data_IF_592200034787
#
_entry.id   IF_592200034787
#
_cell.length_a   1.000
_cell.length_b   1.000
_cell.length_c   1.000
_cell.angle_alpha   90.00
_cell.angle_beta   90.00
_cell.angle_gamma   90.00
#
_symmetry.space_group_name_H-M   'P 1'
#
loop_
_entity.id
_entity.type
_entity.pdbx_description
1 polymer ?
#
# COMPACT_ATOMS: atom_id res chain seq x y z
N UNK A 1 90.79 12.68 -46.62
CA UNK A 1 90.03 12.62 -46.50
C UNK A 1 89.76 11.25 -45.93
N UNK A 2 89.44 10.99 -45.18
CA UNK A 2 88.79 9.41 -44.10
C UNK A 2 87.73 9.14 -43.62
N UNK A 3 86.91 8.83 -44.81
CA UNK A 3 85.52 8.07 -43.76
C UNK A 3 85.47 7.16 -42.95
N UNK A 4 85.26 7.00 -41.72
CA UNK A 4 85.66 6.16 -40.96
C UNK A 4 84.83 5.01 -41.15
N UNK A 5 84.42 3.63 -41.22
CA UNK A 5 83.74 2.51 -41.51
C UNK A 5 83.29 2.31 -40.35
N UNK A 6 81.97 2.52 -40.11
CA UNK A 6 81.50 2.26 -38.89
C UNK A 6 81.04 0.59 -39.29
N UNK A 7 81.26 -0.65 -38.51
CA UNK A 7 81.63 -1.89 -38.06
C UNK A 7 80.21 -2.03 -38.50
N UNK A 8 79.83 -3.00 -39.19
CA UNK A 8 78.23 -3.74 -39.76
C UNK A 8 77.98 -4.20 -38.40
N UNK A 9 78.87 -4.80 -37.20
CA UNK A 9 78.23 -5.21 -36.47
C UNK A 9 77.42 -4.05 -35.09
N UNK A 10 77.99 -2.74 -35.34
CA UNK A 10 77.17 -1.74 -34.70
C UNK A 10 75.84 -1.51 -34.65
N UNK A 11 75.86 -1.42 -36.28
CA UNK A 11 74.16 -1.51 -36.80
C UNK A 11 73.23 -2.57 -36.63
N UNK A 12 74.15 -3.69 -36.27
CA UNK A 12 73.29 -4.88 -35.81
C UNK A 12 73.28 -5.20 -34.86
N UNK A 13 73.91 -4.46 -33.47
CA UNK A 13 73.75 -3.98 -32.31
C UNK A 13 72.14 -3.03 -32.13
N UNK A 14 72.74 -1.88 -32.80
CA UNK A 14 70.84 -1.22 -32.33
C UNK A 14 69.87 -1.59 -32.78
N UNK A 15 70.11 -2.38 -33.92
CA UNK A 15 68.61 -3.01 -34.14
C UNK A 15 68.18 -4.29 -33.33
N UNK A 16 68.87 -4.63 -32.66
CA UNK A 16 68.58 -5.76 -32.21
C UNK A 16 68.25 -5.29 -30.90
N UNK A 17 68.74 -4.14 -30.16
CA UNK A 17 68.59 -3.25 -29.04
C UNK A 17 66.91 -2.61 -29.17
N UNK A 18 66.70 -2.40 -30.24
CA UNK A 18 65.83 -1.26 -30.45
C UNK A 18 64.28 -2.46 -30.67
N UNK A 19 64.51 -3.63 -31.32
CA UNK A 19 63.80 -4.51 -31.32
C UNK A 19 63.30 -5.41 -29.83
N UNK A 20 64.59 -5.43 -28.68
CA UNK A 20 64.03 -5.39 -27.84
C UNK A 20 63.31 -4.96 -26.85
N UNK A 21 63.64 -3.58 -26.51
CA UNK A 21 62.83 -2.61 -25.76
C UNK A 21 61.60 -2.32 -26.79
N UNK A 22 61.20 -2.69 -28.12
CA UNK A 22 59.66 -2.96 -28.20
C UNK A 22 58.82 -4.16 -27.95
N UNK A 23 59.60 -5.39 -27.31
CA UNK A 23 59.15 -6.52 -27.33
C UNK A 23 58.33 -6.48 -25.76
N UNK A 24 59.69 -5.35 -25.02
CA UNK A 24 59.38 -5.02 -23.41
C UNK A 24 58.33 -4.10 -23.50
N UNK A 25 58.42 -3.15 -24.04
CA UNK A 25 57.25 -1.91 -24.09
C UNK A 25 55.66 -2.82 -24.60
N UNK A 26 55.85 -3.48 -25.59
CA UNK A 26 54.67 -4.29 -25.60
C UNK A 26 54.00 -5.38 -24.90
N UNK A 27 54.96 -6.04 -24.30
CA UNK A 27 54.73 -6.79 -22.99
C UNK A 27 54.18 -6.06 -21.54
N UNK A 28 54.42 -4.27 -21.31
CA UNK A 28 54.18 -3.77 -20.74
C UNK A 28 52.75 -3.03 -20.93
N UNK A 29 52.28 -2.79 -21.89
CA UNK A 29 51.37 -2.38 -22.54
C UNK A 29 50.03 -3.49 -22.60
N UNK A 30 50.47 -4.69 -23.01
CA UNK A 30 49.71 -6.12 -22.61
C UNK A 30 49.13 -6.31 -21.13
N UNK A 31 50.22 -6.02 -20.54
CA UNK A 31 49.81 -6.32 -18.63
C UNK A 31 49.34 -5.35 -18.00
N UNK A 32 49.54 -3.61 -18.61
CA UNK A 32 48.52 -2.72 -18.00
C UNK A 32 47.23 -2.98 -18.86
N UNK A 33 46.80 -3.50 -19.62
CA UNK A 33 45.76 -3.56 -20.44
C UNK A 33 45.07 -4.99 -19.93
N UNK A 34 45.92 -5.96 -19.54
CA UNK A 34 45.12 -7.20 -18.82
C UNK A 34 44.59 -6.95 -17.68
N UNK A 35 45.64 -5.85 -16.99
CA UNK A 35 45.44 -5.06 -15.17
C UNK A 35 43.91 -4.35 -15.31
N UNK A 36 43.88 -3.79 -16.41
CA UNK A 36 42.87 -2.46 -16.68
C UNK A 36 41.52 -3.60 -17.05
N UNK A 37 41.85 -4.40 -18.16
CA UNK A 37 40.62 -5.32 -18.31
C UNK A 37 40.03 -6.33 -16.80
N UNK A 38 41.07 -6.87 -16.14
CA UNK A 38 41.15 -7.15 -15.03
C UNK A 38 40.32 -6.65 -13.87
N UNK A 39 40.64 -5.18 -14.03
CA UNK A 39 40.03 -3.86 -13.13
C UNK A 39 38.56 -3.88 -13.25
N UNK A 40 38.41 -4.01 -14.72
CA UNK A 40 36.94 -4.17 -15.43
C UNK A 40 36.21 -5.20 -14.70
N UNK A 41 36.73 -6.35 -14.57
CA UNK A 41 36.12 -7.32 -14.53
C UNK A 41 35.95 -7.46 -12.96
N UNK A 42 36.31 -6.73 -12.16
CA UNK A 42 36.53 -6.47 -10.93
C UNK A 42 35.77 -4.88 -10.87
N UNK A 43 34.62 -4.89 -11.97
CA UNK A 43 33.54 -3.96 -11.76
C UNK A 43 32.69 -4.67 -11.39
N UNK A 44 32.98 -4.52 -9.50
CA UNK A 44 31.90 -5.18 -8.37
C UNK A 44 31.00 -5.69 -8.88
N UNK A 45 30.66 -7.29 -8.98
CA UNK A 45 29.79 -8.06 -9.47
C UNK A 45 29.00 -8.04 -7.94
N UNK A 46 28.00 -6.49 -8.23
CA UNK A 46 26.96 -5.87 -7.73
C UNK A 46 25.76 -7.06 -7.19
N UNK A 47 26.40 -7.58 -5.81
CA UNK A 47 25.70 -8.94 -5.17
C UNK A 47 23.67 -8.72 -5.18
N UNK A 48 23.77 -8.99 -6.45
CA UNK A 48 21.93 -8.63 -6.75
C UNK A 48 21.22 -9.06 -5.40
N UNK A 49 20.58 -8.29 -5.07
CA UNK A 49 19.39 -8.55 -3.95
C UNK A 49 18.53 -9.47 -4.82
N UNK A 50 18.65 -10.96 -4.39
CA UNK A 50 17.63 -11.67 -4.35
C UNK A 50 16.24 -11.54 -3.53
N UNK A 51 15.02 -11.35 -3.97
CA UNK A 51 13.98 -11.43 -3.25
C UNK A 51 12.98 -12.71 -3.58
N UNK A 52 13.16 -13.04 -4.26
CA UNK A 52 12.20 -14.61 -4.41
C UNK A 52 12.35 -15.80 -3.46
N UNK A 53 11.72 -16.30 -2.68
CA UNK A 53 11.40 -17.04 -1.84
C UNK A 53 11.23 -16.58 -0.22
N UNK A 54 11.12 -15.29 -0.41
CA UNK A 54 11.25 -14.40 0.73
C UNK A 54 9.64 -14.37 1.31
N UNK A 55 9.59 -14.56 2.42
CA UNK A 55 8.47 -13.83 3.28
C UNK A 55 8.61 -12.68 3.49
N UNK A 56 7.53 -11.62 4.16
CA UNK A 56 7.63 -10.62 4.22
C UNK A 56 5.99 -10.13 5.24
N UNK A 57 6.34 -9.85 6.29
CA UNK A 57 4.92 -9.18 7.41
C UNK A 57 5.71 -7.56 7.45
N UNK A 58 4.13 -6.89 7.63
CA UNK A 58 4.35 -5.57 7.91
C UNK A 58 2.92 -5.27 8.92
N UNK A 59 3.15 -4.50 9.57
CA UNK A 59 2.28 -3.73 9.97
C UNK A 59 2.14 -2.26 10.36
N UNK A 60 1.33 -0.88 10.21
CA UNK A 60 1.28 0.23 10.68
C UNK A 60 -0.02 0.74 10.41
N UNK A 61 0.08 2.20 10.19
CA UNK A 61 -1.21 3.01 10.56
C UNK A 61 -1.85 3.30 9.38
N UNK A 62 -3.08 3.75 9.00
CA UNK A 62 -3.45 4.38 7.86
C UNK A 62 -4.13 5.70 8.31
N UNK A 63 -4.51 6.46 6.95
CA UNK A 63 -5.35 7.43 7.04
C UNK A 63 -6.40 7.41 5.83
N UNK A 64 -7.46 7.56 6.03
CA UNK A 64 -8.34 7.71 4.85
C UNK A 64 -9.42 8.77 4.66
N UNK A 65 -9.80 8.51 3.06
CA UNK A 65 -10.91 9.86 2.52
C UNK A 65 -11.55 8.69 1.91
N UNK A 66 -13.40 9.70 1.98
CA UNK A 66 -14.70 8.66 1.08
C UNK A 66 -15.10 9.57 0.27
N UNK A 67 -15.23 8.88 -0.89
CA UNK A 67 -16.56 9.41 -1.58
C UNK A 67 -17.81 9.85 -0.87
N UNK A 68 -18.61 11.28 -1.17
CA UNK A 68 -19.90 10.70 -0.95
C UNK A 68 -20.48 9.51 -1.20
N UNK A 69 -21.50 9.03 -0.84
CA UNK A 69 -22.25 7.52 -0.74
C UNK A 69 -23.97 7.61 -0.79
N UNK A 70 -24.53 7.23 -1.65
CA UNK A 70 -25.85 7.15 -1.53
C UNK A 70 -26.09 5.85 -0.26
N UNK A 71 -26.98 5.51 0.28
CA UNK A 71 -27.21 4.75 1.15
C UNK A 71 -28.93 4.41 1.33
N UNK A 72 -29.11 3.36 0.68
CA UNK A 72 -30.35 2.75 0.81
C UNK A 72 -30.54 1.93 1.80
N UNK A 73 -31.78 2.27 2.33
CA UNK A 73 -32.16 1.24 3.56
C UNK A 73 -32.99 0.59 3.30
N UNK A 74 -33.32 -0.76 3.54
CA UNK A 74 -34.57 -1.52 3.81
C UNK A 74 -34.86 -2.47 5.48
N UNK A 75 -36.25 -2.18 5.19
CA UNK A 75 -36.57 -2.94 6.37
C UNK A 75 -38.36 -3.22 6.03
N UNK A 76 -38.84 -4.05 6.82
CA UNK A 76 -40.34 -4.44 6.83
C UNK A 76 -40.94 -3.21 6.56
N UNK A 77 -40.99 -2.38 7.50
CA UNK A 77 -41.92 -1.17 7.22
C UNK A 77 -41.32 0.33 6.50
N UNK A 78 -40.04 0.54 6.04
CA UNK A 78 -39.53 0.95 5.47
C UNK A 78 -38.55 0.79 4.02
N UNK A 79 -38.36 1.83 3.40
CA UNK A 79 -37.75 1.49 2.23
C UNK A 79 -37.02 2.68 1.31
N UNK A 80 -36.42 3.43 2.06
CA UNK A 80 -36.04 4.67 1.43
C UNK A 80 -34.14 4.71 0.75
N UNK A 81 -33.84 5.94 0.33
CA UNK A 81 -32.81 6.07 -0.29
C UNK A 81 -32.25 7.62 0.69
N UNK A 82 -30.82 7.59 1.26
CA UNK A 82 -29.94 8.98 1.39
C UNK A 82 -29.22 9.38 0.44
N UNK A 83 -29.26 10.21 -0.13
CA UNK A 83 -28.11 10.73 -1.17
C UNK A 83 -27.08 11.65 -0.87
N UNK A 84 -26.14 11.46 -1.81
CA UNK A 84 -24.47 12.07 -1.49
C UNK A 84 -24.23 12.53 0.33
N UNK A 85 -24.27 10.81 0.95
CA UNK A 85 -24.14 11.05 2.26
C UNK A 85 -22.58 11.48 2.29
N UNK A 86 -22.54 12.24 3.03
CA UNK A 86 -20.71 12.57 3.75
C UNK A 86 -20.21 11.84 4.91
N UNK A 87 -19.25 11.26 4.33
CA UNK A 87 -18.05 10.52 5.55
C UNK A 87 -16.92 10.89 5.79
N UNK A 88 -16.34 10.86 7.13
CA UNK A 88 -15.09 10.81 7.47
C UNK A 88 -14.19 9.90 7.86
N UNK A 89 -12.98 9.99 7.83
CA UNK A 89 -12.12 9.04 9.37
C UNK A 89 -12.16 9.73 10.28
N UNK A 90 -11.98 8.64 11.43
CA UNK A 90 -11.79 8.65 12.79
C UNK A 90 -10.97 8.38 13.45
N UNK A 91 -9.26 9.14 13.18
CA UNK A 91 -7.94 9.14 13.58
C UNK A 91 -8.56 9.25 15.51
N UNK A 92 -8.07 8.20 15.31
CA UNK A 92 -7.54 7.87 17.19
C UNK A 92 -6.06 8.71 17.36
N UNK A 93 -7.15 9.82 18.43
CA UNK A 93 -5.89 10.89 18.92
C UNK A 93 -4.62 10.29 19.35
N UNK A 94 -3.53 10.75 19.05
CA UNK A 94 -2.30 10.16 19.08
C UNK A 94 -2.14 10.21 20.74
N UNK A 95 -1.62 9.22 20.77
CA UNK A 95 -0.76 9.22 22.65
C UNK A 95 0.27 7.69 22.27
N UNK A 96 1.16 7.67 22.79
CA UNK A 96 2.32 6.52 22.79
C UNK A 96 1.44 5.58 23.25
N UNK A 97 0.82 5.15 23.86
CA UNK A 97 -0.12 4.16 24.64
C UNK A 97 -1.20 3.77 24.07
N UNK A 98 -1.61 4.00 22.95
CA UNK A 98 -2.78 3.65 22.04
C UNK A 98 -2.25 3.46 20.82
N UNK A 99 -1.03 4.45 20.43
CA UNK A 99 -0.38 3.81 18.99
C UNK A 99 1.16 2.65 19.16
N UNK A 100 1.24 2.52 20.18
CA UNK A 100 2.61 1.65 20.75
C UNK A 100 2.37 0.04 21.34
N UNK A 101 1.29 0.49 22.59
CA UNK A 101 1.20 -0.56 23.09
C UNK A 101 0.02 -2.11 22.28
N UNK A 102 0.92 -3.39 22.86
CA UNK A 102 0.53 -4.36 21.84
C UNK A 102 -1.37 -5.31 21.73
N UNK A 103 -1.41 -4.32 23.33
CA UNK A 103 -2.78 -4.38 23.73
C UNK A 103 -3.69 -3.84 23.38
N UNK A 104 -3.16 -2.46 22.58
CA UNK A 104 -4.19 -1.61 21.64
C UNK A 104 -4.20 -1.16 20.37
N UNK A 105 -3.37 -2.66 19.61
CA UNK A 105 -3.38 -2.41 18.18
C UNK A 105 -4.11 -2.22 17.43
N UNK A 106 -5.73 -2.85 17.53
CA UNK A 106 -6.99 -2.12 16.80
C UNK A 106 -7.74 -0.98 17.51
N UNK A 107 -7.20 -0.24 18.03
CA UNK A 107 -7.91 0.80 18.94
C UNK A 107 -7.37 2.48 17.76
N UNK A 108 -6.02 2.44 17.42
CA UNK A 108 -5.79 3.13 16.01
C UNK A 108 -6.01 2.05 14.68
N UNK A 109 -6.45 3.24 13.48
CA UNK A 109 -6.67 2.67 12.16
C UNK A 109 -5.08 1.88 12.01
N UNK A 110 -5.31 0.70 11.59
CA UNK A 110 -3.94 0.28 10.92
C UNK A 110 -4.12 -1.00 9.75
N UNK A 111 -3.15 -1.00 9.30
CA UNK A 111 -2.86 -2.00 8.67
C UNK A 111 -1.97 -3.34 8.87
N UNK A 112 -2.41 -4.43 8.40
CA UNK A 112 -1.43 -5.88 8.59
C UNK A 112 -1.59 -6.48 7.65
N UNK A 113 -0.58 -7.25 7.00
CA UNK A 113 0.16 -7.26 5.82
C UNK A 113 1.09 -8.72 6.07
N UNK A 114 1.04 -9.94 5.11
CA UNK A 114 1.97 -11.21 5.07
C UNK A 114 2.00 -11.27 4.40
N UNK A 115 3.07 -11.63 3.08
CA UNK A 115 2.85 -12.15 1.84
C UNK A 115 4.48 -12.98 1.95
N UNK A 116 4.54 -13.28 0.19
CA UNK A 116 5.52 -14.15 -0.06
C UNK A 116 6.03 -13.45 -1.63
N UNK A 117 7.17 -13.55 -2.04
CA UNK A 117 7.79 -12.83 -3.07
C UNK A 117 7.83 -14.51 -3.92
N UNK A 118 6.74 -13.94 -4.94
CA UNK A 118 7.04 -15.33 -5.74
C UNK A 118 8.08 -15.25 -6.76
N UNK A 119 8.29 -14.37 -7.08
CA UNK A 119 9.22 -13.56 -8.51
C UNK A 119 10.32 -12.76 -7.88
N UNK A 120 11.21 -12.17 -7.84
CA UNK A 120 12.33 -11.48 -7.21
C UNK A 120 11.45 -9.82 -7.53
N UNK A 121 10.59 -9.57 -8.18
CA UNK A 121 10.07 -8.34 -8.36
C UNK A 121 8.48 -8.29 -8.05
N UNK A 122 7.86 -9.41 -7.58
CA UNK A 122 6.47 -10.15 -7.45
C UNK A 122 6.35 -10.42 -6.01
N UNK A 123 5.29 -9.89 -5.40
CA UNK A 123 4.70 -10.35 -4.36
C UNK A 123 3.23 -10.60 -4.31
N UNK A 124 2.45 -11.92 -4.12
CA UNK A 124 1.45 -12.15 -3.32
C UNK A 124 1.31 -11.37 -2.19
N UNK A 125 0.17 -11.33 -1.54
CA UNK A 125 0.00 -10.96 0.07
C UNK A 125 -1.52 -11.08 0.33
N UNK A 126 -1.99 -11.68 1.93
CA UNK A 126 -3.24 -11.23 2.20
C UNK A 126 -2.98 -10.24 3.25
N UNK A 127 -4.12 -9.36 3.79
CA UNK A 127 -4.19 -8.42 4.99
C UNK A 127 -5.33 -8.01 5.00
N UNK A 128 -5.38 -7.13 6.15
CA UNK A 128 -6.65 -6.37 6.58
C UNK A 128 -6.23 -4.81 6.66
N UNK A 129 -6.90 -4.10 6.15
CA UNK A 129 -7.02 -2.57 6.46
C UNK A 129 -7.96 -2.00 6.89
N UNK A 130 -7.94 -1.82 8.06
CA UNK A 130 -8.62 -1.12 9.42
C UNK A 130 -8.71 0.01 8.99
N UNK A 131 -9.55 0.58 7.95
CA UNK A 131 -10.20 1.73 7.82
C UNK A 131 -11.83 1.82 8.75
N UNK A 132 -11.42 3.38 9.10
CA UNK A 132 -12.80 3.89 9.92
C UNK A 132 -13.35 4.86 8.87
N UNK A 133 -15.37 4.51 8.96
CA UNK A 133 -15.78 5.28 8.05
C UNK A 133 -16.97 5.66 8.91
N UNK A 134 -17.18 7.12 9.24
CA UNK A 134 -17.89 7.68 9.99
C UNK A 134 -18.67 8.60 9.13
N UNK A 135 -19.79 8.29 9.31
CA UNK A 135 -21.08 9.17 8.60
C UNK A 135 -20.62 10.86 9.42
N UNK A 136 -20.87 12.40 8.54
CA UNK A 136 -20.87 13.45 9.51
C UNK A 136 -22.27 13.05 9.89
N UNK A 137 -22.43 13.53 11.37
CA UNK A 137 -23.76 13.94 11.77
C UNK A 137 -24.55 15.14 11.32
N UNK A 138 -25.50 15.42 11.63
CA UNK A 138 -26.23 16.05 11.47
C UNK A 138 -26.46 16.91 10.23
N UNK A 139 -25.85 16.60 9.30
CA UNK A 139 -25.96 16.77 7.86
C UNK A 139 -27.44 16.68 7.26
N UNK A 140 -27.44 17.99 6.23
CA UNK A 140 -28.68 17.91 5.55
C UNK A 140 -28.58 17.08 4.10
N UNK A 141 -29.39 16.21 4.40
CA UNK A 141 -29.46 15.28 2.45
C UNK A 141 -30.56 14.93 1.80
N UNK A 142 -30.28 14.46 0.56
CA UNK A 142 -31.81 13.98 0.12
C UNK A 142 -32.18 13.01 0.41
N UNK A 143 -33.50 12.59 0.67
CA UNK A 143 -34.38 11.32 0.98
C UNK A 143 -35.06 11.24 -0.06
N UNK A 144 -34.97 9.88 -0.18
CA UNK A 144 -36.57 9.46 -1.45
C UNK A 144 -36.97 7.96 -1.12
N UNK A 145 -38.28 8.25 -0.67
CA UNK A 145 -38.96 6.70 -0.59
C UNK A 145 -39.63 6.27 1.14
N UNK A 146 -40.13 5.29 1.38
CA UNK A 146 -41.13 5.34 2.55
C UNK A 146 -40.74 4.87 3.48
N UNK A 147 -41.30 5.70 4.82
CA UNK A 147 -40.74 5.14 6.72
C UNK A 147 -42.44 5.12 6.77
N UNK A 148 -42.56 3.48 7.64
CA UNK A 148 -44.05 3.72 8.71
C UNK A 148 -43.78 2.38 9.32
N UNK A 149 -42.54 3.08 10.38
CA UNK A 149 -42.41 2.01 11.50
C UNK A 149 -43.04 2.91 12.92
N UNK A 150 -43.75 4.17 13.39
CA UNK A 150 -44.80 4.34 13.76
C UNK A 150 -43.92 5.15 14.50
N UNK A 151 -43.16 5.58 14.13
CA UNK A 151 -42.15 6.81 14.43
C UNK A 151 -42.75 8.01 13.48
N UNK A 152 -43.73 8.50 14.09
CA UNK A 152 -45.08 9.77 13.83
C UNK A 152 -43.93 11.14 13.44
N UNK A 153 -42.48 11.33 13.74
CA UNK A 153 -41.82 12.27 13.10
C UNK A 153 -41.13 11.72 11.92
N UNK A 154 -41.48 11.26 11.68
CA UNK A 154 -39.98 10.47 10.18
C UNK A 154 -41.16 9.38 9.38
N UNK A 155 -41.95 9.60 9.82
CA UNK A 155 -43.30 8.56 8.81
C UNK A 155 -44.09 9.25 7.99
N UNK A 156 -43.49 8.52 6.49
CA UNK A 156 -44.11 9.80 5.65
C UNK A 156 -43.75 8.92 4.28
N UNK A 157 -43.78 9.23 2.80
CA UNK A 157 -43.34 9.16 1.53
C UNK A 157 -42.57 10.15 1.37
N UNK A 158 -41.46 10.00 0.95
CA UNK A 158 -40.37 11.24 0.34
C UNK A 158 -40.10 11.20 -0.71
N UNK A 159 -40.40 12.21 -1.58
CA UNK A 159 -40.30 12.16 -3.15
C UNK A 159 -38.86 13.59 -3.17
N UNK A 160 -37.95 13.03 -2.85
CA UNK A 160 -36.62 13.91 -3.28
C UNK A 160 -36.47 15.17 -2.21
N UNK A 161 -37.10 15.02 -1.32
CA UNK A 161 -37.24 15.98 0.23
C UNK A 161 -35.93 15.95 0.61
N UNK A 162 -35.60 17.13 1.85
CA UNK A 162 -34.41 17.36 2.69
C UNK A 162 -34.73 17.01 3.87
N UNK A 163 -33.94 15.98 4.71
CA UNK A 163 -34.21 15.24 5.70
C UNK A 163 -32.83 15.80 6.41
N UNK A 164 -32.93 15.86 7.89
CA UNK A 164 -31.58 16.33 8.83
C UNK A 164 -31.41 14.71 8.88
N UNK A 165 -29.80 14.10 9.18
CA UNK A 165 -29.65 13.75 9.76
C UNK A 165 -29.10 13.52 11.37
N UNK A 166 -30.01 14.07 11.99
CA UNK A 166 -30.38 14.05 13.37
C UNK A 166 -30.18 12.73 14.11
N UNK A 167 -29.54 12.83 15.77
CA UNK A 167 -29.17 11.72 15.98
C UNK A 167 -30.51 10.69 16.20
N UNK A 168 -31.55 11.02 16.18
CA UNK A 168 -32.60 10.22 16.08
C UNK A 168 -33.18 10.00 14.87
N UNK A 169 -32.33 10.59 13.97
CA UNK A 169 -32.77 9.52 12.49
C UNK A 169 -32.04 8.45 12.03
N UNK A 170 -30.67 9.12 12.03
CA UNK A 170 -29.27 8.01 11.62
C UNK A 170 -28.03 8.60 12.28
N UNK A 171 -27.26 7.33 13.34
CA UNK A 171 -25.99 7.81 13.34
C UNK A 171 -25.42 6.21 12.68
N UNK A 172 -24.51 5.96 11.87
CA UNK A 172 -23.72 5.10 11.04
C UNK A 172 -22.22 5.33 11.01
N UNK A 173 -21.62 4.44 11.58
CA UNK A 173 -20.14 3.92 11.17
C UNK A 173 -19.79 2.53 11.03
N UNK A 174 -18.33 2.63 10.50
CA UNK A 174 -17.73 1.36 10.73
C UNK A 174 -16.58 1.42 11.37
N UNK A 175 -16.24 2.15 12.46
CA UNK A 175 -15.36 2.30 13.51
C UNK A 175 -14.28 0.79 14.42
N UNK A 176 -14.87 -0.03 14.51
CA UNK A 176 -14.32 -1.13 14.99
C UNK A 176 -14.03 -1.91 13.73
N UNK A 177 -13.47 -1.02 12.93
CA UNK A 177 -13.23 -1.00 11.26
C UNK A 177 -14.09 -1.10 9.78
N UNK A 178 -13.69 -0.57 8.96
CA UNK A 178 -14.45 -1.46 8.11
C UNK A 178 -14.31 -2.55 7.89
N UNK A 179 -12.93 -2.89 8.02
CA UNK A 179 -11.89 -4.36 7.77
C UNK A 179 -12.18 -4.91 6.13
N UNK A 180 -11.23 -4.15 6.04
CA UNK A 180 -10.96 -4.71 3.81
C UNK A 180 -9.98 -5.74 4.23
N UNK A 181 -10.47 -6.68 3.98
CA UNK A 181 -9.61 -8.01 3.92
C UNK A 181 -9.83 -8.11 2.89
N UNK A 182 -8.25 -7.94 2.12
CA UNK A 182 -8.05 -8.50 1.04
C UNK A 182 -6.23 -9.13 0.47
N UNK A 183 -6.39 -9.64 -0.77
CA UNK A 183 -5.46 -10.34 -1.46
C UNK A 183 -4.57 -9.25 -2.30
N UNK A 184 -3.28 -8.74 -1.87
CA UNK A 184 -2.82 -7.87 -2.87
C UNK A 184 -1.93 -8.68 -3.57
N UNK A 185 -1.93 -8.18 -5.46
CA UNK A 185 -0.22 -8.08 -6.05
C UNK A 185 0.21 -7.08 -6.31
N UNK A 186 2.01 -6.98 -5.90
CA UNK A 186 2.28 -5.95 -6.14
C UNK A 186 3.85 -6.35 -6.72
N UNK A 187 3.91 -5.55 -7.60
CA UNK A 187 5.52 -5.24 -8.12
C UNK A 187 6.13 -4.22 -7.60
N UNK A 188 7.71 -5.22 -7.35
CA UNK A 188 8.54 -4.23 -6.93
C UNK A 188 9.66 -3.95 -7.18
N UNK A 189 9.82 -2.71 -7.64
CA UNK A 189 10.98 -2.00 -8.52
C UNK A 189 12.30 -1.36 -7.51
N UNK A 190 13.55 -1.70 -7.74
CA UNK A 190 14.68 -0.90 -7.06
C UNK A 190 15.53 0.17 -8.03
N UNK A 191 14.97 1.45 -6.98
CA UNK A 191 14.93 2.82 -8.05
C UNK A 191 16.58 3.29 -7.14
N UNK A 192 17.10 2.52 -6.48
CA UNK A 192 18.21 3.52 -5.36
C UNK A 192 19.46 3.58 -6.22
N UNK A 193 19.42 3.74 -7.45
CA UNK A 193 20.41 4.33 -9.00
C UNK A 193 19.85 5.41 -8.77
N UNK A 194 18.72 5.80 -9.06
CA UNK A 194 18.73 7.40 -9.28
C UNK A 194 18.67 8.22 -8.44
N UNK A 195 19.12 7.68 -7.39
CA UNK A 195 19.60 8.58 -6.03
C UNK A 195 21.14 8.68 -5.82
N UNK A 196 21.67 8.26 -6.74
CA UNK A 196 23.27 7.35 -6.52
C UNK A 196 23.55 6.87 -5.20
N UNK A 197 22.43 5.67 -4.80
CA UNK A 197 22.92 4.85 -3.66
C UNK A 197 23.07 3.65 -4.54
N UNK A 198 24.01 3.05 -3.80
CA UNK A 198 24.68 2.15 -4.61
C UNK A 198 25.10 1.18 -3.46
N UNK A 199 24.37 1.05 -2.12
CA UNK A 199 24.26 0.26 -0.48
C UNK A 199 23.77 -1.00 -0.80
N UNK A 200 24.81 -2.36 -0.69
CA UNK A 200 23.63 -3.72 -0.53
C UNK A 200 23.01 -3.36 0.82
N UNK A 201 23.03 -2.70 1.43
CA UNK A 201 22.25 -2.89 2.96
C UNK A 201 21.04 -1.46 3.28
N UNK A 202 21.27 -0.65 1.61
CA UNK A 202 20.02 0.26 1.89
C UNK A 202 19.14 0.36 0.72
N UNK A 203 18.05 0.31 0.08
CA UNK A 203 17.73 -0.19 -0.56
C UNK A 203 16.67 1.10 -0.59
N UNK A 204 16.28 2.33 -1.90
CA UNK A 204 14.78 2.25 -2.49
C UNK A 204 13.89 1.79 -3.34
N UNK A 205 12.79 1.10 -3.38
CA UNK A 205 12.26 0.52 -3.94
C UNK A 205 10.68 1.15 -4.21
N UNK A 206 10.44 1.80 -5.32
CA UNK A 206 8.82 1.92 -6.17
C UNK A 206 8.06 0.87 -5.81
N UNK A 207 7.13 0.58 -5.78
CA UNK A 207 6.23 -0.58 -5.51
C UNK A 207 4.16 0.42 -5.78
N UNK A 208 4.29 -0.82 -6.73
CA UNK A 208 2.75 -0.69 -7.72
C UNK A 208 2.02 -1.70 -7.53
N UNK A 209 0.48 -1.73 -7.30
CA UNK A 209 -0.03 -3.35 -7.08
C UNK A 209 -1.80 -3.17 -7.46
N UNK A 210 -2.33 -4.12 -7.33
CA UNK A 210 -4.09 -4.36 -7.61
C UNK A 210 -4.06 -5.13 -6.02
N UNK A 211 -5.40 -4.73 -5.75
CA UNK A 211 -5.90 -5.54 -4.51
C UNK A 211 -7.44 -5.79 -4.97
N UNK A 212 -7.70 -6.96 -4.28
CA UNK A 212 -9.22 -7.34 -3.90
C UNK A 212 -9.42 -8.17 -3.20
N UNK A 213 -11.07 -7.68 -2.32
CA UNK A 213 -11.05 -8.43 -0.76
C UNK A 213 -12.60 -8.30 -0.80
N UNK A 214 -12.70 -8.83 0.73
CA UNK A 214 -14.27 -8.68 0.62
C UNK A 214 -14.13 -7.77 2.52
N UNK A 215 -15.34 -7.17 3.16
CA UNK A 215 -15.48 -6.25 3.58
C UNK A 215 -16.15 -6.79 4.81
N UNK A 216 -15.56 -6.88 6.21
CA UNK A 216 -15.97 -7.38 6.94
C UNK A 216 -16.30 -6.38 8.51
N UNK A 217 -17.33 -5.35 8.07
CA UNK A 217 -17.23 -4.29 8.85
C UNK A 217 -18.00 -4.78 10.48
N UNK A 218 -17.54 -3.83 11.58
CA UNK A 218 -18.39 -3.74 12.70
C UNK A 218 -19.16 -2.29 12.36
N UNK A 219 -20.34 -2.65 12.32
CA UNK A 219 -20.90 -1.32 12.08
C UNK A 219 -21.81 -0.91 12.95
N UNK A 220 -21.65 -0.05 13.44
CA UNK A 220 -22.16 0.67 14.91
C UNK A 220 -23.17 1.84 14.01
N UNK A 221 -24.81 1.12 14.12
CA UNK A 221 -26.00 1.76 13.63
C UNK A 221 -27.28 2.20 14.38
N UNK A 222 -27.52 3.65 14.31
CA UNK A 222 -28.47 3.78 15.23
C UNK A 222 -29.97 4.55 13.89
N UNK A 223 -30.84 3.69 13.81
CA UNK A 223 -31.34 3.90 12.55
C UNK A 223 -32.95 4.59 13.35
N UNK A 224 -33.95 5.48 12.85
CA UNK A 224 -35.40 5.86 13.10
C UNK A 224 -35.52 5.56 14.78
N UNK A 225 -34.58 5.92 15.69
CA UNK A 225 -34.79 5.53 17.27
C UNK A 225 -34.66 4.60 17.60
N UNK A 226 -34.59 3.23 16.73
CA UNK A 226 -34.26 1.60 17.04
C UNK A 226 -33.19 1.72 17.82
N UNK A 227 -32.73 0.66 18.34
CA UNK A 227 -32.01 -0.02 19.28
C UNK A 227 -30.40 0.23 18.42
N UNK A 228 -29.22 0.49 19.33
CA UNK A 228 -28.26 0.16 18.87
C UNK A 228 -27.61 -1.06 17.81
N UNK A 229 -27.21 -0.61 16.52
CA UNK A 229 -26.61 -1.91 16.01
C UNK A 229 -25.32 -2.13 16.42
N UNK A 230 -24.10 -3.14 16.63
CA UNK A 230 -23.16 -2.84 16.91
C UNK A 230 -22.74 -4.31 16.94
N UNK A 231 -22.53 -5.10 15.69
CA UNK A 231 -22.22 -6.54 15.25
C UNK A 231 -21.63 -6.49 13.81
N UNK A 232 -20.46 -7.77 13.56
CA UNK A 232 -19.94 -7.95 12.56
C UNK A 232 -20.41 -8.79 11.58
N UNK A 233 -20.59 -7.87 10.34
CA UNK A 233 -21.22 -8.91 9.30
C UNK A 233 -20.34 -8.61 7.94
N UNK A 234 -20.42 -9.71 6.97
CA UNK A 234 -19.81 -10.00 6.01
C UNK A 234 -20.66 -8.68 5.04
N UNK A 235 -20.27 -7.77 4.55
CA UNK A 235 -21.06 -6.70 3.75
C UNK A 235 -20.76 -6.56 2.70
N UNK A 236 -19.57 -6.99 2.12
CA UNK A 236 -19.36 -6.95 0.18
C UNK A 236 -17.92 -7.18 0.18
N UNK A 237 -17.50 -6.53 -0.80
CA UNK A 237 -16.47 -6.70 -1.80
C UNK A 237 -15.82 -5.20 -2.20
N UNK A 238 -14.27 -5.21 -2.36
CA UNK A 238 -14.07 -4.15 -3.30
C UNK A 238 -12.41 -4.03 -3.94
N UNK A 239 -12.24 -3.24 -4.54
CA UNK A 239 -11.18 -3.37 -5.79
C UNK A 239 -10.17 -2.12 -5.39
N UNK A 240 -8.78 -2.40 -5.34
CA UNK A 240 -8.11 -0.92 -5.09
C UNK A 240 -6.42 -1.38 -6.29
N UNK A 241 -6.52 -0.30 -6.13
CA UNK A 241 -4.89 -0.20 -6.56
C UNK A 241 -4.29 0.39 -6.00
N UNK A 242 -3.03 0.15 -5.41
CA UNK A 242 -1.68 0.61 -4.54
C UNK A 242 -0.43 0.99 -5.60
N UNK A 243 0.46 2.47 -4.88
CA UNK A 243 1.57 2.76 -5.06
C UNK A 243 2.18 3.11 -4.15
N UNK A 244 3.45 2.98 -4.12
CA UNK A 244 4.33 3.51 -2.58
C UNK A 244 5.61 3.12 -2.50
N UNK A 245 6.86 3.59 -2.02
CA UNK A 245 8.18 4.20 -1.65
C UNK A 245 8.03 3.02 -0.55
N UNK A 246 9.13 1.95 -0.90
CA UNK A 246 9.48 1.27 0.59
C UNK A 246 11.35 1.71 0.15
N UNK A 247 11.22 1.64 1.59
CA UNK A 247 12.96 2.02 2.27
C UNK A 247 13.34 0.79 2.69
N UNK A 248 14.58 -0.50 2.33
CA UNK A 248 14.85 -1.35 3.14
C UNK A 248 16.17 -1.19 3.23
N UNK A 249 16.55 -1.68 4.50
CA UNK A 249 17.78 -1.68 5.32
C UNK A 249 18.02 -2.88 6.24
N UNK A 250 19.26 -3.20 5.86
CA UNK A 250 20.12 -4.32 6.98
C UNK A 250 19.37 -5.46 6.21
N UNK A 251 18.99 -5.45 4.91
CA UNK A 251 18.63 -6.29 4.09
C UNK A 251 17.20 -6.92 4.74
N UNK A 252 16.93 -6.60 6.08
CA UNK A 252 15.37 -7.17 6.42
C UNK A 252 14.48 -6.44 6.62
N UNK A 253 14.49 -4.70 7.09
CA UNK A 253 13.75 -4.45 7.48
C UNK A 253 13.36 -3.18 6.48
N UNK A 254 12.04 -2.32 6.84
CA UNK A 254 11.89 -1.14 5.93
C UNK A 254 10.65 -0.50 6.59
N UNK A 255 10.49 0.90 6.00
CA UNK A 255 9.79 1.42 6.12
C UNK A 255 9.21 1.61 5.03
N UNK A 256 7.69 2.03 4.71
CA UNK A 256 7.28 2.18 3.35
C UNK A 256 6.18 2.84 3.50
N UNK A 257 5.85 3.81 2.75
CA UNK A 257 4.80 5.01 2.44
C UNK A 257 3.86 4.72 1.32
N UNK A 258 2.33 4.12 1.19
CA UNK A 258 2.07 3.67 0.24
C UNK A 258 0.74 5.05 0.56
N UNK A 259 0.55 5.36 -1.29
CA UNK A 259 -1.25 5.93 -1.29
C UNK A 259 -2.32 4.23 -2.05
N UNK A 260 -2.70 4.42 -1.56
CA UNK A 260 -4.07 3.10 -2.02
C UNK A 260 -5.36 3.66 -2.29
N UNK A 261 -6.13 3.97 -3.67
CA UNK A 261 -7.18 3.86 -3.91
C UNK A 261 -7.76 3.18 -4.04
N UNK A 262 -9.33 2.97 -4.09
CA UNK A 262 -10.37 2.02 -4.54
C UNK A 262 -11.39 2.30 -4.43
N UNK A 263 -12.45 1.16 -4.70
CA UNK A 263 -13.74 1.15 -4.89
C UNK A 263 -14.53 0.09 -3.94
N UNK A 264 -15.34 0.44 -2.69
CA UNK A 264 -15.89 -0.61 -2.01
C UNK A 264 -17.10 -0.67 -2.72
N UNK A 265 -18.01 -2.11 -2.85
CA UNK A 265 -19.58 -2.05 -2.76
C UNK A 265 -20.33 -3.31 -1.21
N UNK A 266 -20.54 -2.23 -1.34
CA UNK A 266 -21.74 -3.36 0.20
C UNK A 266 -22.97 -3.50 -0.24
N UNK A 267 -23.32 -4.01 -0.51
CA UNK A 267 -25.38 -4.87 -0.68
C UNK A 267 -25.85 -4.92 0.10
N UNK A 268 -25.05 -5.48 1.43
CA UNK A 268 -25.59 -5.86 2.47
C UNK A 268 -25.10 -5.69 4.37
N UNK A 269 -25.42 -4.51 4.75
CA UNK A 269 -25.30 -3.77 5.88
C UNK A 269 -26.12 -3.96 6.64
N UNK A 270 -25.13 -4.79 7.95
CA UNK A 270 -26.92 -4.71 9.59
C UNK A 270 -27.07 -3.68 9.84
N UNK A 271 -28.42 -3.20 9.58
CA UNK A 271 -28.28 -1.42 10.17
C UNK A 271 -29.03 -1.94 11.75
N UNK A 272 -29.62 -2.99 12.41
CA UNK A 272 -30.28 -3.34 12.97
C UNK A 272 -30.11 -4.71 13.98
N UNK A 273 -30.83 -4.81 15.19
CA UNK A 273 -30.71 -6.11 15.35
C UNK A 273 -31.39 -7.28 14.84
N UNK A 274 -32.88 -6.74 14.40
CA UNK A 274 -33.65 -7.56 13.08
C UNK A 274 -32.60 -7.97 11.61
N UNK A 275 -33.07 -9.32 11.48
CA UNK A 275 -32.67 -9.66 10.24
C UNK A 275 -33.50 -9.02 8.90
N UNK A 276 -34.48 -8.48 8.73
CA UNK A 276 -34.87 -7.85 7.52
C UNK A 276 -34.25 -6.35 7.29
N UNK A 277 -33.52 -5.95 8.11
CA UNK A 277 -33.30 -4.68 8.18
C UNK A 277 -31.83 -4.57 7.49
N UNK A 278 -31.57 -3.49 6.80
CA UNK A 278 -30.24 -3.98 6.13
C UNK A 278 -30.02 -2.58 5.32
N UNK A 279 -28.72 -2.39 4.74
CA UNK A 279 -28.77 -1.00 3.88
C UNK A 279 -27.63 -1.11 2.85
N UNK A 280 -27.37 -0.54 1.63
CA UNK A 280 -26.51 -0.55 0.65
C UNK A 280 -25.91 0.54 0.34
N UNK A 281 -24.88 0.58 -0.01
CA UNK A 281 -23.88 1.23 0.13
C UNK A 281 -22.55 0.95 -1.24
N UNK A 282 -21.95 2.29 -1.91
CA UNK A 282 -20.80 2.02 -2.54
C UNK A 282 -19.99 3.28 -2.59
N UNK A 283 -19.06 3.48 -2.28
CA UNK A 283 -18.03 4.36 -2.09
C UNK A 283 -16.54 4.14 -2.51
N UNK A 284 -15.64 5.38 -3.28
CA UNK A 284 -14.15 5.53 -3.53
C UNK A 284 -13.76 5.59 -2.20
N UNK A 285 -12.35 5.25 -1.65
CA UNK A 285 -11.50 5.85 -0.89
C UNK A 285 -10.18 5.92 -1.21
N UNK A 286 -9.46 6.80 -1.05
CA UNK A 286 -8.16 7.08 -0.73
C UNK A 286 -7.65 6.74 0.57
N UNK A 287 -6.69 6.52 0.37
CA UNK A 287 -5.78 5.63 1.97
C UNK A 287 -4.29 5.66 1.91
N UNK A 288 -3.77 6.54 2.68
CA UNK A 288 -2.52 7.21 2.89
C UNK A 288 -1.99 5.91 3.99
N UNK A 289 -1.13 5.72 4.07
CA UNK A 289 -0.45 4.96 4.85
C UNK A 289 1.20 5.10 5.30
N UNK A 290 1.54 4.76 6.55
CA UNK A 290 2.49 4.27 6.87
C UNK A 290 3.04 2.79 7.71
N UNK A 291 4.05 2.08 7.10
CA UNK A 291 4.12 1.26 7.51
C UNK A 291 5.50 0.75 7.74
N UNK A 292 5.69 -0.22 8.93
CA UNK A 292 7.35 -0.92 9.42
C UNK A 292 6.87 -2.64 8.84
N UNK A 293 8.00 -2.81 8.49
CA UNK A 293 7.88 -4.47 8.02
C UNK A 293 9.22 -5.40 7.78
N UNK A 294 9.42 -6.23 7.86
CA UNK A 294 10.91 -6.86 7.53
C UNK A 294 10.42 -8.10 6.51
N UNK A 295 11.26 -8.85 6.24
CA UNK A 295 11.73 -9.39 5.03
C UNK A 295 12.73 -10.73 5.69
N UNK A 296 12.28 -12.30 5.46
CA UNK A 296 12.87 -12.94 5.99
C UNK A 296 12.84 -14.45 5.33
N UNK A 297 13.85 -15.09 5.22
CA UNK A 297 13.37 -16.74 4.75
C UNK A 297 13.27 -17.79 5.97
N UNK A 298 12.14 -18.60 5.86
CA UNK A 298 11.95 -20.11 6.51
C UNK A 298 12.91 -21.08 5.98
#
# INVERSE_FOLDING_TARGET
MKLRTISLSLLMMAATASSIIGQEQSKQENREDNKARNSEKFIIQKKKVTNKGKFFAYWGWNWASYSDADIHFKGDNYDFTLSDVKAQDRQTKFSFNKYFNPGNVTIPQTNYRIGYFFKENYTVSIGVDHMKYVMIDDQNVKINGNINDGNAKYDGTYNNETVNLAEDFLRFEHTDGLNYVNVELKRFDDVSHWFGLNLENLQINLTEGFGMGILYPKTNSKLLGKDRNDSFHLSGYGASLVAGVNISFLKHFYVQADLKGGHIYMPDVKTTSNSSDSASQNFFFLQKTILIGGKFRL
#
